data_IF_920393617165
#
_entry.id   IF_920393617165
#
_cell.length_a   1.000
_cell.length_b   1.000
_cell.length_c   1.000
_cell.angle_alpha   90.00
_cell.angle_beta   90.00
_cell.angle_gamma   90.00
#
_symmetry.space_group_name_H-M   'P 1'
#
loop_
_entity.id
_entity.type
_entity.pdbx_description
1 polymer ?
#
# COMPACT_ATOMS: atom_id res chain seq x y z
N UNK A 1 -28.76 -28.40 39.97
CA UNK A 1 -27.37 -28.34 39.53
C UNK A 1 -28.00 -28.25 37.95
N UNK A 2 -28.49 -27.59 37.75
CA UNK A 2 -28.92 -27.22 35.59
C UNK A 2 -28.26 -26.09 34.91
N UNK A 3 -27.81 -25.12 35.98
CA UNK A 3 -27.61 -23.72 35.39
C UNK A 3 -26.72 -23.50 34.68
N UNK A 4 -25.17 -24.71 34.78
CA UNK A 4 -24.47 -24.58 33.84
C UNK A 4 -23.88 -24.91 33.09
N UNK A 5 -24.64 -26.23 32.70
CA UNK A 5 -24.59 -26.44 31.47
C UNK A 5 -25.71 -26.15 29.74
N UNK A 6 -26.30 -25.26 30.73
CA UNK A 6 -27.38 -23.86 29.81
C UNK A 6 -26.44 -22.93 29.37
N UNK A 7 -25.63 -22.46 30.60
CA UNK A 7 -24.77 -21.42 30.01
C UNK A 7 -23.67 -21.88 28.71
N UNK A 8 -22.68 -22.66 28.95
CA UNK A 8 -22.20 -23.29 28.26
C UNK A 8 -22.62 -23.28 26.71
N UNK A 9 -24.17 -23.84 27.01
CA UNK A 9 -24.52 -24.15 25.30
C UNK A 9 -25.35 -23.01 24.44
N UNK A 10 -25.67 -21.98 25.44
CA UNK A 10 -25.68 -20.68 24.84
C UNK A 10 -23.81 -19.64 24.54
N UNK A 11 -23.09 -19.97 25.25
CA UNK A 11 -21.69 -19.52 24.59
C UNK A 11 -21.59 -20.53 23.78
N UNK A 12 -21.55 -21.55 23.53
CA UNK A 12 -21.16 -21.96 21.96
C UNK A 12 -21.62 -21.92 21.12
N UNK A 13 -23.30 -21.84 21.11
CA UNK A 13 -23.74 -21.60 19.98
C UNK A 13 -23.44 -19.88 19.58
N UNK A 14 -23.55 -18.96 20.66
CA UNK A 14 -22.80 -17.72 20.01
C UNK A 14 -21.66 -17.73 19.87
N UNK A 15 -20.65 -18.65 20.34
CA UNK A 15 -19.43 -18.41 19.34
C UNK A 15 -19.24 -19.15 18.04
N UNK A 16 -20.13 -20.17 17.97
CA UNK A 16 -20.83 -20.64 16.76
C UNK A 16 -21.46 -19.69 15.28
N UNK A 17 -21.82 -18.82 15.84
CA UNK A 17 -23.29 -17.82 15.04
C UNK A 17 -21.63 -16.69 15.22
N UNK A 18 -20.65 -16.31 15.81
CA UNK A 18 -19.52 -15.37 15.37
C UNK A 18 -19.17 -16.15 14.18
N UNK A 19 -18.43 -17.24 14.60
CA UNK A 19 -17.50 -17.77 14.01
C UNK A 19 -18.22 -18.36 12.24
N UNK A 20 -19.52 -18.31 12.18
CA UNK A 20 -20.19 -17.95 11.13
C UNK A 20 -20.68 -16.58 10.52
N UNK A 21 -20.30 -15.87 10.90
CA UNK A 21 -20.43 -14.40 10.64
C UNK A 21 -20.15 -14.28 9.24
N UNK A 22 -21.17 -14.76 8.58
CA UNK A 22 -20.90 -13.93 6.94
C UNK A 22 -19.75 -13.28 6.59
N UNK A 23 -18.69 -14.51 5.45
CA UNK A 23 -17.71 -13.58 4.65
C UNK A 23 -18.73 -13.78 3.73
N UNK A 24 -19.37 -12.69 3.71
CA UNK A 24 -20.34 -11.54 2.56
C UNK A 24 -19.10 -12.26 1.16
N UNK A 25 -19.66 -13.00 0.43
CA UNK A 25 -19.03 -13.70 -0.63
C UNK A 25 -18.95 -11.45 -1.30
N UNK A 26 -17.85 -11.14 -1.34
CA UNK A 26 -17.67 -9.66 -2.52
C UNK A 26 -17.50 -9.86 -3.35
N UNK A 27 -18.21 -9.07 -4.23
CA UNK A 27 -18.56 -9.53 -5.71
C UNK A 27 -17.87 -7.65 -5.81
N UNK A 28 -17.06 -8.35 -6.87
CA UNK A 28 -16.17 -6.93 -7.71
C UNK A 28 -16.76 -6.57 -8.91
N UNK A 29 -17.39 -5.25 -9.09
CA UNK A 29 -18.24 -5.15 -10.19
C UNK A 29 -17.18 -4.37 -11.57
N UNK A 30 -17.05 -4.49 -12.93
CA UNK A 30 -16.73 -3.78 -13.69
C UNK A 30 -15.71 -2.38 -13.56
N UNK A 31 -15.80 -1.90 -12.83
CA UNK A 31 -14.90 -0.23 -12.70
C UNK A 31 -13.80 -1.15 -11.70
N UNK A 32 -14.12 -1.46 -10.59
CA UNK A 32 -13.27 -2.10 -10.10
C UNK A 32 -12.04 -3.04 -10.70
N UNK A 33 -12.61 -4.34 -11.88
CA UNK A 33 -11.75 -4.50 -12.46
C UNK A 33 -10.72 -3.92 -13.52
N UNK A 34 -11.50 -2.80 -14.17
CA UNK A 34 -10.79 -1.43 -14.84
C UNK A 34 -9.77 -0.85 -14.30
N UNK A 35 -10.38 -0.13 -12.58
CA UNK A 35 -9.33 0.38 -12.20
C UNK A 35 -7.93 -0.63 -11.41
N UNK A 36 -7.74 -2.00 -11.60
CA UNK A 36 -7.06 -2.88 -10.95
C UNK A 36 -6.33 -3.21 -12.51
N UNK A 37 -7.01 -3.06 -13.95
CA UNK A 37 -6.38 -3.25 -15.39
C UNK A 37 -5.23 -2.54 -15.13
N UNK A 38 -5.71 -0.73 -15.13
CA UNK A 38 -4.98 0.26 -15.43
C UNK A 38 -3.76 0.24 -14.54
N UNK A 39 -4.29 0.33 -12.88
CA UNK A 39 -3.23 0.80 -11.97
C UNK A 39 -1.79 -0.76 -12.53
N UNK A 40 -2.39 -1.88 -12.37
CA UNK A 40 -1.09 -2.97 -13.10
C UNK A 40 -0.40 -2.44 -14.18
N UNK A 41 -1.29 -2.21 -15.44
CA UNK A 41 -0.32 -1.45 -16.07
C UNK A 41 0.69 -0.30 -16.13
N UNK A 42 -0.22 0.36 -15.21
CA UNK A 42 0.85 1.55 -14.82
C UNK A 42 2.13 1.44 -13.77
N UNK A 43 1.85 0.19 -13.37
CA UNK A 43 2.93 -0.41 -12.24
C UNK A 43 3.97 -1.06 -13.11
N UNK A 44 3.36 -1.94 -13.79
CA UNK A 44 4.67 -2.37 -14.78
C UNK A 44 5.55 -1.52 -16.05
N UNK A 45 4.79 -0.10 -16.38
CA UNK A 45 5.12 0.83 -17.05
C UNK A 45 6.55 1.18 -16.22
N UNK A 46 7.80 0.88 -16.74
CA UNK A 46 9.34 1.40 -16.38
C UNK A 46 9.13 3.14 -16.69
N UNK A 47 9.91 3.50 -16.16
CA UNK A 47 10.21 5.28 -16.24
C UNK A 47 11.54 5.38 -15.80
N UNK A 48 12.64 6.73 -16.36
CA UNK A 48 13.78 6.58 -16.39
C UNK A 48 13.83 7.94 -15.48
N UNK A 49 14.30 8.24 -14.19
CA UNK A 49 14.31 9.34 -13.30
C UNK A 49 15.79 10.08 -13.30
N UNK A 50 15.90 11.12 -12.98
CA UNK A 50 17.12 11.93 -13.05
C UNK A 50 17.07 13.02 -11.58
N UNK A 51 18.59 12.63 -10.76
CA UNK A 51 18.24 14.07 -9.55
C UNK A 51 18.23 15.29 -9.82
N UNK A 52 16.97 15.93 -9.22
CA UNK A 52 16.41 17.14 -9.14
C UNK A 52 14.86 17.26 -9.63
N UNK A 53 14.70 15.88 -10.65
CA UNK A 53 13.21 15.54 -11.29
C UNK A 53 12.02 16.00 -10.27
N UNK A 54 10.90 16.67 -10.59
CA UNK A 54 9.60 16.66 -9.85
C UNK A 54 8.55 15.43 -10.30
N UNK A 55 8.66 14.80 -9.48
CA UNK A 55 7.53 13.33 -9.70
C UNK A 55 6.55 13.61 -8.89
N UNK A 56 5.43 12.67 -9.26
CA UNK A 56 4.50 12.44 -8.12
C UNK A 56 3.88 10.71 -8.48
N UNK A 57 2.55 10.85 -7.47
CA UNK A 57 2.73 9.38 -7.64
C UNK A 57 1.57 9.38 -9.20
N UNK A 58 1.99 7.76 -9.43
CA UNK A 58 0.96 7.06 -10.68
C UNK A 58 -0.19 7.29 -10.11
N UNK A 59 -1.46 7.30 -10.40
CA UNK A 59 -2.76 7.22 -10.22
C UNK A 59 -2.46 5.74 -9.71
N UNK A 60 -3.59 5.50 -8.66
CA UNK A 60 -3.84 4.66 -7.94
C UNK A 60 -2.51 3.73 -7.06
N UNK A 61 -1.77 4.18 -7.41
CA UNK A 61 -0.24 3.48 -7.31
C UNK A 61 0.32 4.00 -5.32
N UNK A 62 -0.04 4.98 -5.02
CA UNK A 62 0.17 5.62 -3.76
C UNK A 62 0.55 4.53 -3.02
N UNK A 63 1.32 3.92 -1.96
CA UNK A 63 1.41 2.94 -0.56
C UNK A 63 1.62 3.86 0.17
N UNK A 64 2.22 4.90 0.61
CA UNK A 64 2.72 5.52 1.72
C UNK A 64 2.31 7.17 2.28
N UNK A 65 2.64 7.27 3.55
CA UNK A 65 1.61 8.65 3.85
C UNK A 65 2.18 9.74 3.21
N UNK A 66 3.32 10.10 2.71
CA UNK A 66 3.84 11.09 1.87
C UNK A 66 5.01 10.45 0.70
N UNK A 67 4.81 11.46 -0.75
CA UNK A 67 3.97 12.38 -0.76
C UNK A 67 2.63 12.08 -0.51
N UNK A 68 1.74 13.00 -0.44
CA UNK A 68 0.18 13.29 -0.40
C UNK A 68 0.03 12.59 -1.85
N UNK A 69 -1.34 12.15 -2.32
CA UNK A 69 -1.85 12.45 -3.63
C UNK A 69 -1.63 13.40 -4.30
N UNK A 70 -1.25 13.77 -5.46
CA UNK A 70 -0.69 14.76 -6.10
C UNK A 70 0.20 15.78 -5.53
N UNK A 71 0.98 15.68 -4.23
CA UNK A 71 1.89 16.71 -3.61
C UNK A 71 3.26 16.09 -4.46
N UNK A 72 3.81 16.98 -5.14
CA UNK A 72 5.29 16.86 -5.71
C UNK A 72 6.01 16.44 -4.98
N UNK A 73 7.23 15.51 -5.42
CA UNK A 73 8.14 15.14 -4.82
C UNK A 73 9.81 15.18 -5.59
N UNK A 74 10.84 15.72 -4.83
CA UNK A 74 11.92 15.82 -5.66
C UNK A 74 13.09 14.49 -5.45
N UNK A 75 13.25 14.27 -6.81
CA UNK A 75 14.50 12.93 -6.74
C UNK A 75 15.65 13.46 -6.61
N UNK A 76 16.14 12.94 -5.16
CA UNK A 76 17.25 13.44 -4.34
C UNK A 76 18.39 12.29 -4.83
N UNK A 77 18.46 10.87 -5.04
CA UNK A 77 18.93 9.81 -5.50
C UNK A 77 18.61 8.96 -5.86
N UNK A 78 19.04 8.02 -6.79
CA UNK A 78 18.18 6.73 -7.41
C UNK A 78 19.54 5.66 -7.43
N UNK A 79 19.38 4.74 -6.58
CA UNK A 79 20.30 3.63 -6.26
C UNK A 79 20.19 2.46 -7.63
N UNK A 80 21.68 2.18 -7.70
CA UNK A 80 22.12 1.12 -8.43
C UNK A 80 21.57 -0.30 -8.18
N UNK A 81 21.85 -0.30 -7.09
CA UNK A 81 21.23 -1.63 -6.03
C UNK A 81 20.44 -1.43 -4.97
N UNK A 82 18.99 -2.12 -5.61
CA UNK A 82 17.56 -1.52 -4.71
C UNK A 82 17.92 -2.24 -3.20
N UNK A 83 17.29 -1.56 -2.39
CA UNK A 83 16.87 -1.80 -0.75
C UNK A 83 15.87 -2.75 -1.17
N UNK A 84 16.03 -4.10 -0.64
CA UNK A 84 14.87 -4.54 0.09
C UNK A 84 14.63 -4.61 1.58
N UNK A 85 13.05 -4.03 1.32
CA UNK A 85 12.43 -3.64 2.88
C UNK A 85 12.30 -5.55 3.50
N UNK A 86 12.71 -5.45 5.14
CA UNK A 86 12.96 -5.93 5.79
C UNK A 86 11.72 -6.30 6.73
N UNK A 87 10.20 -6.32 6.04
CA UNK A 87 8.94 -6.68 6.46
C UNK A 87 9.27 -8.06 6.25
N UNK A 88 8.82 -8.39 7.57
CA UNK A 88 8.54 -10.21 7.63
C UNK A 88 7.44 -10.47 7.54
N UNK A 89 6.01 -10.22 6.85
CA UNK A 89 4.76 -10.58 6.92
C UNK A 89 4.33 -10.34 5.49
N UNK A 90 4.22 -11.42 4.87
CA UNK A 90 4.24 -11.37 3.38
C UNK A 90 2.65 -11.06 2.80
N UNK A 91 1.42 -11.01 3.70
CA UNK A 91 0.64 -10.41 3.51
C UNK A 91 0.64 -8.56 3.63
N UNK A 92 1.73 -8.08 3.87
CA UNK A 92 1.93 -6.48 3.59
C UNK A 92 2.49 -6.32 2.54
N UNK A 93 2.50 -5.19 1.77
CA UNK A 93 2.19 -4.34 0.49
C UNK A 93 3.84 -3.83 0.37
N UNK A 94 4.54 -3.90 1.87
CA UNK A 94 5.87 -3.42 2.07
C UNK A 94 6.98 -5.01 2.29
N UNK A 95 6.64 -6.16 1.97
CA UNK A 95 7.00 -7.18 2.02
C UNK A 95 7.79 -7.64 0.79
N UNK A 96 9.29 -7.64 0.81
CA UNK A 96 10.00 -7.94 -0.13
C UNK A 96 10.41 -6.47 -1.19
N UNK A 97 9.30 -5.55 -1.04
CA UNK A 97 9.94 -4.10 -1.50
C UNK A 97 10.88 -4.15 -1.90
N UNK A 98 11.39 -3.63 -3.28
CA UNK A 98 12.63 -3.08 -3.53
C UNK A 98 12.34 -1.32 -4.21
N UNK A 99 13.24 -1.13 -3.05
CA UNK A 99 13.62 0.56 -2.88
C UNK A 99 14.84 1.01 -3.73
N UNK A 100 14.56 1.72 -4.58
CA UNK A 100 15.33 1.97 -5.61
C UNK A 100 15.63 3.41 -5.46
N UNK A 101 14.30 4.33 -5.30
CA UNK A 101 14.46 6.02 -5.55
C UNK A 101 14.60 6.59 -4.07
N UNK A 102 15.08 7.51 -3.74
CA UNK A 102 15.05 8.42 -2.83
C UNK A 102 14.66 10.07 -3.03
N UNK A 103 12.67 10.28 -2.26
CA UNK A 103 12.30 11.57 -3.17
C UNK A 103 12.81 12.37 -1.64
N UNK A 104 12.47 13.69 -2.10
CA UNK A 104 12.84 15.09 -1.05
C UNK A 104 11.33 15.32 -0.68
N UNK A 105 10.65 15.68 0.02
CA UNK A 105 9.33 16.20 0.09
C UNK A 105 9.11 17.26 1.10
N UNK A 106 8.41 18.19 0.99
CA UNK A 106 7.90 19.27 2.03
C UNK A 106 7.04 18.88 3.04
N UNK A 107 7.08 19.21 4.10
CA UNK A 107 6.14 18.86 5.52
C UNK A 107 4.96 20.04 5.18
N UNK A 108 4.63 20.02 5.78
CA UNK A 108 3.37 21.29 6.33
C UNK A 108 3.87 22.38 7.11
N UNK A 109 4.77 21.69 7.56
CA UNK A 109 6.30 22.27 8.44
C UNK A 109 7.34 23.51 7.94
N UNK A 110 7.07 23.29 6.58
CA UNK A 110 8.31 23.61 5.45
C UNK A 110 9.98 23.07 6.14
N UNK A 111 9.64 21.41 6.26
CA UNK A 111 10.66 20.40 7.09
C UNK A 111 10.62 19.96 5.48
N UNK A 112 12.05 19.88 4.93
CA UNK A 112 12.62 18.71 3.56
C UNK A 112 12.74 17.44 4.27
N UNK A 113 11.65 16.39 4.35
CA UNK A 113 11.89 14.87 4.37
C UNK A 113 11.97 14.26 3.54
N UNK A 114 13.11 13.09 3.66
CA UNK A 114 13.25 12.64 2.69
C UNK A 114 13.24 11.04 2.97
N UNK A 115 12.67 10.25 2.26
CA UNK A 115 12.10 8.56 2.10
C UNK A 115 12.76 7.72 0.89
N UNK A 116 12.66 6.64 0.94
CA UNK A 116 13.03 5.73 -0.04
C UNK A 116 12.13 5.09 -0.51
N UNK A 117 11.94 5.02 -1.62
CA UNK A 117 10.14 4.51 -2.27
C UNK A 117 10.91 3.46 -3.56
N UNK A 118 9.87 2.49 -4.15
CA UNK A 118 9.79 1.83 -5.07
C UNK A 118 9.44 2.95 -6.48
N UNK A 119 10.28 3.20 -7.21
CA UNK A 119 10.20 4.14 -8.78
C UNK A 119 9.19 3.57 -9.36
N UNK A 120 8.73 2.08 -9.98
CA UNK A 120 7.59 2.22 -10.38
C UNK A 120 6.38 2.46 -10.21
N UNK A 121 6.48 3.04 -8.67
CA UNK A 121 4.77 3.87 -8.15
C UNK A 121 4.96 5.49 -8.64
N UNK A 122 6.29 6.11 -9.33
CA UNK A 122 6.24 7.34 -9.63
C UNK A 122 6.40 7.94 -11.20
N UNK A 123 5.75 8.83 -11.77
CA UNK A 123 6.01 9.17 -12.63
C UNK A 123 6.52 10.96 -12.76
N UNK A 124 6.54 11.40 -13.73
CA UNK A 124 6.98 12.79 -14.14
C UNK A 124 5.45 13.71 -13.62
N UNK A 125 5.46 14.67 -12.81
CA UNK A 125 4.98 15.41 -12.42
C UNK A 125 3.94 16.92 -13.23
#
# INVERSE_FOLDING_TARGET
>A
MSNQQDIIAELVNSLREKSSANEEEKSYGEEHLAQLRDACENFLKKESFEVGQIVKWKKNLNNRKLPHQNQPAIVVRLLEEPIVSSDDESGSPYFLEKLDIVLGVMSDRGTFLVFYYDSSRFESY
#
